data_IF_008100948942
#
_entry.id   IF_008100948942
#
_cell.length_a   1.000
_cell.length_b   1.000
_cell.length_c   1.000
_cell.angle_alpha   90.00
_cell.angle_beta   90.00
_cell.angle_gamma   90.00
#
_symmetry.space_group_name_H-M   'P 1'
#
loop_
_entity.id
_entity.type
_entity.pdbx_description
1 polymer ?
#
# COMPACT_ATOMS: atom_id res chain seq x y z
N UNK A 1 -9.16 -15.12 -21.12
CA UNK A 1 -9.64 -14.65 -20.23
C UNK A 1 -9.70 -15.62 -18.86
N UNK A 2 -8.43 -15.33 -18.09
CA UNK A 2 -8.00 -16.94 -17.24
C UNK A 2 -8.97 -16.94 -15.89
N UNK A 3 -9.60 -16.97 -15.60
CA UNK A 3 -10.72 -16.88 -14.68
C UNK A 3 -10.11 -17.27 -13.41
N UNK A 4 -10.09 -16.27 -12.24
CA UNK A 4 -9.70 -16.64 -11.05
C UNK A 4 -10.49 -17.15 -9.96
N UNK A 5 -10.28 -18.56 -10.81
CA UNK A 5 -11.17 -19.72 -10.00
C UNK A 5 -10.75 -20.01 -8.40
N UNK A 6 -11.39 -19.37 -7.68
CA UNK A 6 -11.14 -19.73 -5.93
C UNK A 6 -9.66 -20.61 -5.48
N UNK A 7 -8.81 -19.52 -5.89
CA UNK A 7 -7.63 -19.91 -5.20
C UNK A 7 -7.47 -18.94 -3.43
N UNK A 8 -8.00 -19.48 -2.71
CA UNK A 8 -7.71 -18.96 -1.47
C UNK A 8 -5.97 -19.00 -0.86
N UNK A 9 -5.56 -17.81 -0.86
CA UNK A 9 -4.10 -17.63 -0.46
C UNK A 9 -4.03 -18.36 1.09
N UNK A 10 -3.18 -19.30 1.32
CA UNK A 10 -3.07 -19.46 2.42
C UNK A 10 -1.26 -18.85 2.92
N UNK A 11 -1.89 -17.76 3.36
CA UNK A 11 -0.20 -16.42 3.32
C UNK A 11 1.00 -17.25 3.78
N UNK A 12 1.78 -17.45 3.14
CA UNK A 12 3.15 -17.09 3.92
C UNK A 12 3.96 -16.11 2.86
N UNK A 13 4.47 -14.92 3.19
CA UNK A 13 5.30 -14.48 2.87
C UNK A 13 6.96 -14.65 3.05
N UNK A 14 7.11 -15.90 1.85
CA UNK A 14 8.09 -16.47 2.50
C UNK A 14 9.65 -14.94 1.51
N UNK A 15 10.18 -14.11 2.55
CA UNK A 15 11.21 -13.77 1.97
C UNK A 15 11.17 -11.60 1.80
N UNK A 16 11.83 -11.47 2.18
CA UNK A 16 12.02 -9.83 2.58
C UNK A 16 11.59 -9.19 1.77
N UNK A 17 11.16 -8.12 2.39
CA UNK A 17 10.57 -6.79 1.58
C UNK A 17 11.95 -5.84 1.00
N UNK A 18 12.17 -6.03 -0.03
CA UNK A 18 13.10 -4.91 -0.70
C UNK A 18 12.19 -4.07 -1.30
N UNK A 19 12.99 -2.67 -0.44
CA UNK A 19 12.41 -1.23 -0.72
C UNK A 19 13.80 -1.07 -1.70
N UNK A 20 13.22 -0.21 -3.20
CA UNK A 20 14.14 0.51 -3.89
C UNK A 20 13.60 1.62 -4.07
N UNK A 21 14.42 2.74 -4.18
CA UNK A 21 14.12 4.14 -4.09
C UNK A 21 15.73 4.14 -5.16
N UNK A 22 15.36 4.05 -6.93
CA UNK A 22 16.34 4.56 -7.80
C UNK A 22 17.88 4.17 -7.09
N UNK A 23 17.84 3.70 -6.24
CA UNK A 23 19.35 2.97 -5.62
C UNK A 23 18.85 1.82 -4.49
N UNK A 24 18.88 0.42 -4.36
CA UNK A 24 19.08 -0.57 -3.62
C UNK A 24 18.89 -0.46 -2.06
N UNK A 25 17.84 -0.05 -1.45
CA UNK A 25 17.71 -0.18 0.07
C UNK A 25 17.25 -1.05 0.47
N UNK A 26 17.75 -2.09 0.37
CA UNK A 26 17.44 -3.75 1.18
C UNK A 26 16.92 -3.77 2.64
N UNK A 27 15.42 -2.74 2.85
CA UNK A 27 14.90 -3.38 4.44
C UNK A 27 14.37 -4.34 4.11
N UNK A 28 14.93 -5.16 5.22
CA UNK A 28 14.87 -6.54 5.62
C UNK A 28 13.71 -6.74 6.51
N UNK A 29 12.94 -5.94 7.23
CA UNK A 29 11.62 -6.00 7.88
C UNK A 29 10.26 -6.55 7.50
N UNK A 30 9.13 -6.38 8.36
CA UNK A 30 8.08 -6.42 8.04
C UNK A 30 7.36 -5.13 7.37
N UNK A 31 6.74 -4.87 6.89
CA UNK A 31 6.10 -3.60 6.53
C UNK A 31 4.73 -3.81 6.37
N UNK A 32 3.93 -2.71 6.93
CA UNK A 32 2.75 -2.66 7.47
C UNK A 32 2.24 -2.04 6.52
N UNK A 33 1.52 -2.69 5.44
CA UNK A 33 0.75 -1.90 4.25
C UNK A 33 -0.49 -1.02 4.66
N UNK A 34 -0.59 -0.18 3.75
CA UNK A 34 -1.63 0.97 4.60
C UNK A 34 -2.89 1.03 4.94
N UNK A 35 -3.94 1.21 5.59
CA UNK A 35 -5.12 1.33 5.44
C UNK A 35 -5.95 2.09 4.56
N UNK A 36 -6.34 2.02 3.37
CA UNK A 36 -7.62 3.07 2.69
C UNK A 36 -9.17 2.52 3.22
N UNK A 37 -9.32 3.93 3.77
CA UNK A 37 -10.37 4.19 4.34
C UNK A 37 -11.15 4.94 4.17
N UNK A 38 -12.48 4.80 3.04
CA UNK A 38 -13.37 5.93 2.13
C UNK A 38 -14.00 6.85 3.04
N UNK A 39 -14.03 8.39 2.50
CA UNK A 39 -14.51 8.95 3.25
C UNK A 39 -16.20 8.44 2.41
N UNK A 40 -16.49 8.94 3.91
CA UNK A 40 -18.62 8.38 3.82
C UNK A 40 -19.33 9.84 4.17
N UNK A 41 -20.50 9.75 3.46
CA UNK A 41 -21.82 10.72 4.00
C UNK A 41 -22.73 9.77 4.21
N UNK A 42 -23.38 10.57 5.39
CA UNK A 42 -24.84 9.74 5.78
C UNK A 42 -25.82 9.95 4.84
N UNK A 43 -26.56 9.26 4.42
CA UNK A 43 -27.85 9.18 3.59
C UNK A 43 -29.01 8.76 4.73
N UNK A 44 -29.90 9.85 5.17
CA UNK A 44 -31.12 9.30 5.93
C UNK A 44 -32.89 10.08 5.02
N UNK A 45 -33.45 10.37 5.10
CA UNK A 45 -34.90 10.18 4.70
C UNK A 45 -36.06 9.96 4.48
N UNK A 46 -36.91 10.34 3.97
CA UNK A 46 -38.48 9.34 3.90
C UNK A 46 -38.07 8.70 2.76
N UNK A 47 -38.28 7.27 2.76
CA UNK A 47 -38.33 6.01 2.11
C UNK A 47 -36.89 5.24 2.38
N UNK A 48 -35.54 5.28 3.58
CA UNK A 48 -34.92 4.75 3.97
C UNK A 48 -35.27 4.77 4.99
N UNK A 49 -35.14 3.00 5.51
CA UNK A 49 -35.44 2.36 6.57
C UNK A 49 -34.29 2.47 7.31
N UNK A 50 -33.90 3.82 8.08
CA UNK A 50 -32.58 4.01 9.22
C UNK A 50 -32.12 4.71 8.26
N UNK A 51 -30.23 5.06 8.68
CA UNK A 51 -28.84 5.70 8.27
C UNK A 51 -27.97 4.93 7.66
N UNK A 52 -28.22 5.07 6.29
CA UNK A 52 -26.86 4.38 5.84
C UNK A 52 -25.56 5.73 6.12
N UNK A 53 -24.49 5.25 5.98
CA UNK A 53 -23.44 5.83 5.39
C UNK A 53 -22.73 5.02 3.93
N UNK A 54 -22.99 6.23 3.43
CA UNK A 54 -22.95 5.79 1.94
C UNK A 54 -21.12 6.70 1.85
N UNK A 55 -20.50 5.35 0.85
CA UNK A 55 -18.86 5.90 0.72
C UNK A 55 -18.86 6.46 -0.45
N UNK A 56 -18.03 8.03 -0.90
CA UNK A 56 -17.91 8.37 -1.98
C UNK A 56 -16.46 7.92 -2.97
N UNK A 57 -17.16 7.17 -4.08
CA UNK A 57 -16.06 6.59 -5.02
C UNK A 57 -14.88 7.48 -4.87
N UNK A 58 -13.86 6.99 -5.24
CA UNK A 58 -12.58 7.40 -5.50
C UNK A 58 -11.93 8.63 -3.91
N UNK A 59 -12.75 8.88 -3.08
CA UNK A 59 -12.34 9.88 -1.96
C UNK A 59 -12.10 9.04 -0.17
N UNK A 60 -10.51 8.92 -0.20
CA UNK A 60 -10.34 8.90 0.94
C UNK A 60 -9.77 9.18 2.34
N UNK A 61 -9.69 9.00 3.21
CA UNK A 61 -9.36 9.61 4.37
C UNK A 61 -7.67 9.65 4.30
N UNK A 62 -7.06 10.07 5.27
CA UNK A 62 -5.67 10.30 5.59
C UNK A 62 -5.02 8.48 5.12
N UNK A 63 -3.77 8.36 4.48
CA UNK A 63 -3.49 7.29 4.66
C UNK A 63 -2.19 7.04 4.49
N UNK A 64 -1.61 6.38 5.77
CA UNK A 64 -0.04 6.17 6.05
C UNK A 64 0.62 4.78 5.85
N UNK A 65 1.96 4.48 5.69
CA UNK A 65 2.67 3.60 5.60
C UNK A 65 4.09 3.66 6.50
N UNK A 66 4.02 2.64 7.42
CA UNK A 66 5.02 3.21 8.29
C UNK A 66 6.23 1.80 7.98
N UNK A 67 7.29 2.65 7.50
CA UNK A 67 8.59 1.58 7.59
C UNK A 67 9.50 1.58 8.26
N UNK A 68 9.65 0.56 9.07
CA UNK A 68 11.02 0.18 10.45
C UNK A 68 12.28 -0.03 9.63
N UNK A 69 12.86 0.37 10.13
CA UNK A 69 14.98 0.03 10.24
C UNK A 69 15.42 -0.21 11.77
N UNK A 70 16.24 -1.38 10.93
CA UNK A 70 16.82 -1.76 12.55
C UNK A 70 18.16 -1.08 12.80
N UNK A 71 18.65 0.15 12.20
CA UNK A 71 19.32 0.82 11.86
C UNK A 71 19.79 2.10 11.25
N UNK A 72 19.78 3.38 12.11
CA UNK A 72 20.02 4.58 11.09
C UNK A 72 21.08 4.18 10.14
N UNK A 73 20.18 4.83 8.91
CA UNK A 73 21.23 4.77 7.33
C UNK A 73 21.27 6.24 7.37
N UNK A 74 22.16 7.02 6.47
CA UNK A 74 21.70 7.84 5.66
C UNK A 74 21.00 7.96 5.09
N UNK A 75 20.79 6.78 4.38
CA UNK A 75 19.72 6.68 3.36
C UNK A 75 18.26 6.80 3.57
N UNK A 76 17.80 6.87 4.98
CA UNK A 76 16.80 6.79 5.39
C UNK A 76 16.51 8.52 5.43
N UNK A 77 17.30 9.18 5.57
CA UNK A 77 17.33 11.10 5.35
C UNK A 77 16.51 10.94 4.31
N UNK A 78 17.18 10.41 2.65
CA UNK A 78 16.75 10.57 1.55
C UNK A 78 15.21 10.35 1.34
N UNK A 79 14.81 9.84 2.25
CA UNK A 79 13.10 9.21 2.52
C UNK A 79 12.40 10.22 3.19
N UNK A 80 13.00 11.26 4.21
CA UNK A 80 12.24 12.19 4.82
C UNK A 80 12.14 13.19 4.33
N UNK A 81 12.84 13.39 2.98
CA UNK A 81 12.35 14.75 2.22
C UNK A 81 11.10 14.98 1.45
N UNK A 82 10.86 16.10 2.43
CA UNK A 82 9.14 16.88 2.35
C UNK A 82 9.09 17.18 0.82
N UNK A 83 10.08 17.78 0.39
CA UNK A 83 10.25 18.69 -1.00
C UNK A 83 10.10 17.60 -2.28
N UNK A 84 10.74 17.12 -2.30
CA UNK A 84 10.74 15.60 -3.47
C UNK A 84 10.13 14.32 -2.81
N UNK A 85 8.96 14.22 -2.61
CA UNK A 85 8.43 12.76 -2.21
C UNK A 85 9.34 11.61 -3.24
N UNK A 86 9.83 10.81 -2.37
CA UNK A 86 10.41 9.14 -2.89
C UNK A 86 9.05 8.60 -3.34
N UNK A 87 9.65 8.06 -4.19
CA UNK A 87 8.78 6.81 -4.94
C UNK A 87 9.63 5.58 -4.28
N UNK A 88 8.73 4.88 -3.66
CA UNK A 88 9.07 3.64 -3.12
C UNK A 88 8.84 2.75 -3.60
N UNK A 89 9.33 0.94 -3.79
CA UNK A 89 8.67 0.21 -4.33
C UNK A 89 9.23 -1.25 -3.27
N UNK A 90 8.16 -1.81 -3.07
CA UNK A 90 8.40 -2.74 -2.26
C UNK A 90 7.80 -3.75 -2.88
N UNK A 91 8.78 -4.84 -2.59
CA UNK A 91 8.71 -5.65 -3.51
C UNK A 91 8.93 -7.26 -2.75
N UNK A 92 7.76 -8.68 -3.23
CA UNK A 92 7.85 -9.89 -2.17
C UNK A 92 6.83 -10.74 -3.01
N UNK A 93 7.28 -12.13 -2.35
CA UNK A 93 6.54 -12.95 -3.03
C UNK A 93 5.72 -13.91 -2.21
N UNK A 94 4.25 -13.79 -2.72
CA UNK A 94 3.44 -14.54 -1.75
C UNK A 94 3.09 -16.02 -2.33
N UNK A 95 3.19 -16.91 -1.49
CA UNK A 95 3.02 -18.64 -1.58
C UNK A 95 1.34 -19.22 -1.60
N UNK A 96 0.96 -19.57 -2.52
CA UNK A 96 -0.59 -19.88 -2.45
C UNK A 96 -0.47 -21.47 -2.37
N UNK A 97 -1.16 -21.71 -1.57
CA UNK A 97 -1.72 -23.80 -1.73
C UNK A 97 -3.00 -23.67 -2.36
N UNK A 98 -3.14 -24.77 -3.58
CA UNK A 98 -4.22 -25.36 -4.24
C UNK A 98 -4.93 -26.11 -3.33
N UNK A 99 -6.11 -25.22 -2.86
CA UNK A 99 -6.70 -26.48 -1.86
C UNK A 99 -7.21 -27.62 -2.40
N UNK A 100 -7.47 -27.75 -3.85
CA UNK A 100 -7.87 -29.05 -4.42
C UNK A 100 -6.88 -30.21 -4.79
N UNK A 101 -5.72 -29.47 -5.02
CA UNK A 101 -4.31 -30.61 -5.40
C UNK A 101 -3.43 -30.22 -4.14
N UNK A 102 -3.12 -29.73 -3.44
CA UNK A 102 -2.50 -29.07 -2.72
C UNK A 102 -1.19 -28.42 -3.17
N UNK A 103 -0.80 -28.13 -4.39
CA UNK A 103 -0.06 -28.01 -4.90
C UNK A 103 0.26 -26.61 -4.33
N UNK A 104 1.76 -25.98 -3.92
CA UNK A 104 2.29 -24.87 -3.75
C UNK A 104 2.52 -23.87 -5.13
N UNK A 105 2.02 -22.91 -4.95
CA UNK A 105 2.58 -21.97 -6.07
C UNK A 105 3.18 -20.49 -5.74
N UNK A 106 3.96 -19.90 -6.19
CA UNK A 106 4.60 -18.62 -5.89
C UNK A 106 4.02 -16.99 -7.12
N UNK A 107 3.55 -16.37 -6.52
CA UNK A 107 2.91 -14.98 -7.13
C UNK A 107 3.93 -13.91 -6.49
N UNK A 108 4.54 -13.20 -7.30
CA UNK A 108 5.37 -11.64 -7.40
C UNK A 108 3.85 -10.87 -6.59
N UNK A 109 4.18 -10.04 -5.23
CA UNK A 109 3.58 -8.86 -5.34
C UNK A 109 4.62 -7.89 -5.20
N UNK A 110 3.90 -6.50 -6.00
CA UNK A 110 4.58 -4.92 -6.23
C UNK A 110 3.66 -4.19 -5.73
N UNK A 111 4.15 -3.43 -4.38
CA UNK A 111 3.61 -2.27 -3.83
C UNK A 111 4.31 -1.04 -4.21
N UNK A 112 3.96 0.02 -4.70
CA UNK A 112 4.88 1.12 -5.15
C UNK A 112 3.86 2.29 -4.69
N UNK A 113 4.83 3.13 -3.56
CA UNK A 113 4.38 4.26 -2.95
C UNK A 113 5.15 5.52 -3.01
N UNK A 114 4.35 6.50 -3.47
CA UNK A 114 4.57 7.69 -3.44
C UNK A 114 4.25 8.07 -1.89
N UNK A 115 5.18 9.10 -1.20
CA UNK A 115 4.55 9.96 0.10
C UNK A 115 5.38 11.01 0.42
N UNK A 116 4.73 11.74 1.69
CA UNK A 116 5.51 12.83 2.12
C UNK A 116 5.99 11.85 3.74
N UNK A 117 7.13 12.41 4.27
CA UNK A 117 7.39 12.04 5.76
C UNK A 117 6.70 13.00 6.34
N UNK A 118 6.08 12.27 7.20
CA UNK A 118 5.47 12.94 8.36
C UNK A 118 5.45 12.88 9.85
N UNK A 119 6.06 11.56 10.37
CA UNK A 119 6.82 11.24 11.37
C UNK A 119 8.13 10.71 11.17
N UNK A 120 9.04 10.98 12.00
CA UNK A 120 10.41 10.84 11.68
C UNK A 120 10.82 10.18 13.33
N UNK A 121 10.75 8.53 13.47
CA UNK A 121 11.63 8.43 14.96
C UNK A 121 12.58 7.77 14.79
N UNK A 122 13.58 8.34 15.26
CA UNK A 122 15.15 7.74 15.58
C UNK A 122 15.28 6.47 16.46
N UNK A 123 14.52 6.01 16.33
CA UNK A 123 15.10 5.10 17.61
C UNK A 123 15.14 5.38 18.82
N UNK A 124 16.09 3.99 19.35
CA UNK A 124 16.83 4.29 20.95
C UNK A 124 17.82 3.32 20.81
N UNK A 125 19.03 4.41 21.25
CA UNK A 125 20.74 3.58 21.38
C UNK A 125 20.35 2.77 22.90
N UNK A 126 20.77 1.49 22.62
CA UNK A 126 21.40 0.92 24.17
C UNK A 126 22.01 -0.28 23.35
N UNK A 127 22.38 -0.83 24.56
CA UNK A 127 23.95 -1.78 24.17
C UNK A 127 22.81 -2.78 23.57
N UNK A 128 23.24 -4.27 23.16
CA UNK A 128 22.75 -5.05 22.35
C UNK A 128 21.21 -5.36 21.92
N UNK A 129 20.47 -3.91 21.37
CA UNK A 129 19.75 -3.79 21.10
C UNK A 129 19.33 -3.26 20.04
N UNK A 130 18.15 -3.63 18.86
CA UNK A 130 18.07 -2.59 17.78
C UNK A 130 17.56 -1.31 18.03
N UNK A 131 17.80 -0.64 17.06
CA UNK A 131 17.59 0.82 17.12
C UNK A 131 15.96 1.24 17.21
N UNK A 132 14.97 0.53 16.05
CA UNK A 132 14.15 0.48 15.97
C UNK A 132 13.68 1.61 16.04
N UNK A 133 14.41 2.34 14.62
CA UNK A 133 13.97 3.15 13.91
C UNK A 133 12.64 3.52 13.13
N UNK A 134 12.09 4.00 12.47
CA UNK A 134 10.91 4.47 11.94
C UNK A 134 10.66 5.82 10.97
N UNK A 135 10.35 5.42 9.79
CA UNK A 135 9.46 6.88 9.05
C UNK A 135 8.39 6.41 8.75
N UNK A 136 7.43 7.78 9.17
CA UNK A 136 5.46 7.36 8.77
C UNK A 136 5.67 8.06 7.47
N UNK A 137 5.36 7.71 6.48
CA UNK A 137 4.87 8.63 5.16
C UNK A 137 3.26 8.70 4.67
N UNK A 138 2.73 9.84 4.31
CA UNK A 138 1.39 10.27 4.28
C UNK A 138 1.37 9.65 2.45
N UNK A 139 0.27 8.94 2.35
CA UNK A 139 0.40 8.39 0.87
C UNK A 139 -0.43 9.24 0.12
N UNK A 140 0.53 9.84 -1.38
CA UNK A 140 -0.15 10.34 -2.04
C UNK A 140 -0.70 9.88 -3.15
N UNK A 141 0.68 9.01 -3.44
CA UNK A 141 0.28 7.74 -4.14
C UNK A 141 0.85 6.43 -4.39
N UNK A 142 -0.49 4.92 -4.60
CA UNK A 142 0.04 4.19 -4.20
C UNK A 142 -0.42 2.93 -5.48
N UNK A 143 0.38 2.25 -5.78
CA UNK A 143 -0.19 1.01 -6.49
C UNK A 143 0.13 -0.29 -6.18
N UNK A 144 -0.80 -1.14 -6.38
CA UNK A 144 -0.57 -2.71 -6.07
C UNK A 144 -0.73 -3.13 -7.09
N UNK A 145 0.33 -4.30 -7.58
CA UNK A 145 0.38 -5.09 -8.47
C UNK A 145 0.78 -6.64 -7.87
N UNK A 146 -0.02 -7.19 -8.31
CA UNK A 146 -0.17 -8.89 -8.07
C UNK A 146 0.21 -9.71 -9.43
N UNK A 147 0.82 -10.66 -9.84
CA UNK A 147 1.16 -11.58 -10.70
C UNK A 147 1.11 -10.77 -11.81
N UNK A 148 2.11 -9.25 -11.92
CA UNK A 148 2.28 -8.82 -12.63
C UNK A 148 1.06 -7.65 -13.35
N UNK A 149 -0.30 -7.90 -12.83
CA UNK A 149 -1.60 -7.05 -12.81
C UNK A 149 -1.78 -6.36 -12.18
N UNK A 150 -2.15 -5.12 -12.32
CA UNK A 150 -2.73 -3.90 -11.50
C UNK A 150 -3.88 -4.40 -10.69
N UNK A 151 -3.91 -4.38 -9.46
CA UNK A 151 -5.05 -4.84 -8.56
C UNK A 151 -5.65 -3.38 -8.13
N UNK A 152 -4.65 -2.72 -7.89
CA UNK A 152 -5.11 -1.02 -7.21
C UNK A 152 -4.40 0.06 -7.69
N UNK A 153 -4.47 1.27 -8.11
CA UNK A 153 -4.00 2.48 -8.17
C UNK A 153 -4.97 3.34 -7.75
N UNK A 154 -4.05 4.22 -6.59
CA UNK A 154 -5.17 5.12 -5.97
C UNK A 154 -3.70 6.51 -6.33
N UNK A 155 -4.24 7.73 -7.62
CA UNK A 155 -3.36 9.01 -6.98
C UNK A 155 -4.40 9.98 -6.49
N UNK A 156 -3.94 10.33 -5.75
CA UNK A 156 -4.99 11.39 -4.64
C UNK A 156 -4.53 13.12 -5.44
N UNK A 157 -3.50 13.47 -6.08
CA UNK A 157 -3.29 14.55 -6.87
C UNK A 157 -3.71 14.66 -8.34
N UNK A 158 -3.82 13.36 -9.02
CA UNK A 158 -3.65 13.43 -10.01
C UNK A 158 -5.28 12.66 -10.66
N UNK A 159 -6.04 12.89 -9.50
CA UNK A 159 -7.30 12.18 -9.74
C UNK A 159 -7.76 10.82 -10.46
N UNK A 160 -6.95 9.99 -10.19
CA UNK A 160 -7.13 8.80 -10.72
C UNK A 160 -6.99 7.35 -9.32
N UNK A 161 -8.14 6.22 -9.78
CA UNK A 161 -8.42 5.42 -9.13
C UNK A 161 -9.20 4.14 -9.80
N UNK A 162 -8.31 3.08 -9.61
CA UNK A 162 -8.23 2.05 -10.47
C UNK A 162 -8.47 0.94 -9.86
N UNK A 163 -9.27 -0.06 -9.75
CA UNK A 163 -9.68 -1.21 -9.26
C UNK A 163 -9.29 -2.44 -10.00
N UNK A 164 -8.69 -3.53 -9.83
CA UNK A 164 -8.67 -4.70 -10.96
C UNK A 164 -8.92 -4.34 -12.48
N UNK A 165 -7.58 -3.28 -13.13
CA UNK A 165 -7.77 -2.80 -14.44
C UNK A 165 -8.54 -1.43 -14.94
N UNK A 166 -9.86 -1.39 -14.24
CA UNK A 166 -10.79 -0.58 -14.38
C UNK A 166 -10.86 0.83 -13.85
N UNK A 167 -11.08 1.78 -14.49
CA UNK A 167 -10.83 3.22 -13.58
C UNK A 167 -11.91 3.52 -13.43
N UNK A 168 -11.99 3.71 -12.11
CA UNK A 168 -13.78 3.96 -11.43
C UNK A 168 -13.88 5.62 -11.63
N UNK A 169 -13.07 6.27 -12.42
CA UNK A 169 -13.15 8.10 -12.17
C UNK A 169 -13.19 8.28 -13.65
N UNK A 170 -13.36 7.55 -14.22
CA UNK A 170 -13.29 7.61 -15.92
C UNK A 170 -14.46 8.63 -16.14
N UNK A 171 -15.74 8.09 -15.59
CA UNK A 171 -17.10 8.88 -16.08
C UNK A 171 -17.48 10.32 -15.29
N UNK A 172 -16.60 10.28 -13.89
CA UNK A 172 -16.84 11.74 -13.26
C UNK A 172 -16.17 12.44 -13.90
N UNK A 173 -14.62 12.24 -14.51
CA UNK A 173 -13.68 12.96 -15.03
C UNK A 173 -14.32 13.70 -16.74
N UNK A 174 -14.88 12.62 -17.09
CA UNK A 174 -15.52 13.12 -18.68
C UNK A 174 -17.19 14.17 -18.14
N UNK A 175 -17.26 14.51 -17.14
CA UNK A 175 -18.50 15.43 -16.93
C UNK A 175 -17.71 17.04 -16.42
N UNK A 176 -16.07 16.27 -15.82
CA UNK A 176 -15.92 17.66 -15.34
C UNK A 176 -15.04 18.80 -16.37
#
# INVERSE_FOLDING_TARGET
>A
MTTLENKFPLLAVEQGCIISKDADITVAFEVELPELEAITDTVEGTGVLGEIEDPVTGQFSSATIKIPFAVLYSDMFSIVNTTEPPLLTLRGSMQCTDPKTGATGYYPIRVVVRGKAKTTTLGKVAKGKKMESEVELEILYIKVEINNAVVLELDKLNFVFVLNGKDMLAQIRSQC
#
